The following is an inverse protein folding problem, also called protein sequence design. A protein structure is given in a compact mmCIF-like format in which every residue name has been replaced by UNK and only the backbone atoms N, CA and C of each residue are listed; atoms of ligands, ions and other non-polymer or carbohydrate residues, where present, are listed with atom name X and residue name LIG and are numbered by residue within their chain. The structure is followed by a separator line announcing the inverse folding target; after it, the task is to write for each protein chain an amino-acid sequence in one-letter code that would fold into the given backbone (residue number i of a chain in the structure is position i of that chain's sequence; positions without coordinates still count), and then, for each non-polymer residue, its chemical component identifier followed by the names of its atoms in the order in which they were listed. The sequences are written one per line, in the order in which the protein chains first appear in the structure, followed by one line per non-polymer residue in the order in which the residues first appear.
data_IF_509440958317
#
_entry.id   IF_509440958317
#
_cell.length_a   1.000
_cell.length_b   1.000
_cell.length_c   1.000
_cell.angle_alpha   90.00
_cell.angle_beta   90.00
_cell.angle_gamma   90.00
#
_symmetry.space_group_name_H-M   'P 1'
#
loop_
_entity.id
_entity.type
_entity.pdbx_description
1 polymer ?
#
# COMPACT_ATOMS: atom_id res chain seq x y z
N UNK A 1 24.01 -0.24 -13.44
CA UNK A 1 22.55 -0.37 -11.96
C UNK A 1 21.28 -0.88 -12.66
N UNK A 2 20.84 -1.06 -13.99
CA UNK A 2 19.69 -1.84 -14.04
C UNK A 2 19.77 -3.40 -13.87
N UNK A 3 20.91 -3.98 -14.03
CA UNK A 3 20.76 -5.45 -14.20
C UNK A 3 21.06 -5.83 -12.74
N UNK A 4 21.49 -5.44 -11.82
CA UNK A 4 21.22 -6.03 -10.45
C UNK A 4 20.17 -5.91 -9.75
N UNK A 5 19.44 -4.88 -10.30
CA UNK A 5 17.59 -5.07 -9.98
C UNK A 5 17.05 -6.09 -10.88
N UNK A 6 17.23 -6.26 -12.12
CA UNK A 6 16.63 -7.63 -13.04
C UNK A 6 16.85 -8.69 -11.93
N UNK A 7 18.39 -8.89 -11.66
CA UNK A 7 19.16 -10.40 -11.33
C UNK A 7 18.43 -10.00 -9.49
N UNK A 8 17.74 -9.06 -8.68
CA UNK A 8 17.31 -9.06 -7.60
C UNK A 8 15.78 -9.51 -7.93
N UNK A 9 14.81 -8.87 -8.63
CA UNK A 9 14.02 -9.49 -9.15
C UNK A 9 13.50 -10.90 -9.66
N UNK A 10 14.52 -11.42 -10.53
CA UNK A 10 14.77 -12.77 -10.84
C UNK A 10 15.02 -13.94 -9.67
N UNK A 11 15.48 -13.44 -8.48
CA UNK A 11 15.59 -13.76 -7.04
C UNK A 11 14.60 -13.97 -6.49
N UNK A 12 14.12 -13.06 -6.73
CA UNK A 12 12.71 -12.86 -5.78
C UNK A 12 11.76 -13.95 -6.36
N UNK A 13 11.65 -14.01 -7.71
CA UNK A 13 10.47 -14.84 -8.57
C UNK A 13 11.03 -16.03 -8.51
N UNK A 14 12.45 -16.76 -8.75
CA UNK A 14 12.77 -17.96 -7.79
C UNK A 14 12.85 -18.26 -6.45
N UNK A 15 12.48 -17.78 -5.68
CA UNK A 15 12.42 -17.90 -4.23
C UNK A 15 10.43 -18.11 -4.11
N UNK A 16 10.07 -17.31 -4.68
CA UNK A 16 8.50 -17.80 -4.70
C UNK A 16 8.17 -19.45 -5.58
N UNK A 17 8.96 -20.07 -6.38
CA UNK A 17 8.76 -21.05 -6.89
C UNK A 17 8.59 -22.07 -6.08
N UNK A 18 7.38 -23.33 -6.02
CA UNK A 18 6.69 -23.74 -5.10
C UNK A 18 6.91 -24.59 -4.19
N UNK A 19 7.45 -24.43 -2.74
CA UNK A 19 7.07 -25.60 -2.02
C UNK A 19 5.43 -25.81 -2.20
N UNK A 20 5.28 -26.92 -2.51
CA UNK A 20 4.03 -27.60 -2.22
C UNK A 20 3.41 -27.84 -0.82
N UNK A 21 2.84 -27.02 -0.44
CA UNK A 21 2.46 -27.55 0.56
C UNK A 21 1.12 -27.78 0.37
N UNK A 22 0.77 -28.92 0.92
CA UNK A 22 -0.55 -29.73 0.67
C UNK A 22 -1.43 -29.11 0.81
N UNK A 23 -2.45 -28.78 0.33
CA UNK A 23 -3.93 -28.03 0.28
C UNK A 23 -4.85 -28.48 1.25
N UNK A 24 -4.34 -27.75 2.96
CA UNK A 24 -5.50 -27.89 3.99
C UNK A 24 -5.84 -26.47 4.77
N UNK A 25 -4.90 -25.62 3.50
CA UNK A 25 -5.82 -24.19 4.21
C UNK A 25 -6.00 -23.53 2.54
N UNK A 26 -6.83 -23.15 2.69
CA UNK A 26 -7.97 -22.32 1.71
C UNK A 26 -7.86 -20.90 1.75
N UNK A 27 -7.24 -20.65 2.95
CA UNK A 27 -7.00 -19.05 3.07
C UNK A 27 -5.86 -18.24 3.69
N UNK A 28 -4.53 -18.94 2.87
CA UNK A 28 -3.03 -18.85 3.51
C UNK A 28 -2.29 -18.81 1.73
N UNK A 29 -2.99 -18.22 1.26
CA UNK A 29 -2.31 -17.67 -0.36
C UNK A 29 -1.39 -16.87 -0.44
N UNK A 30 0.05 -17.40 -0.89
CA UNK A 30 1.11 -16.36 -1.61
C UNK A 30 0.89 -15.86 -2.52
N UNK A 31 0.59 -14.19 -2.99
CA UNK A 31 -0.04 -13.81 -4.43
C UNK A 31 1.33 -12.67 -4.67
N UNK A 32 1.42 -12.84 -6.06
CA UNK A 32 2.16 -11.62 -6.29
C UNK A 32 1.16 -10.51 -6.92
N UNK A 33 1.28 -9.25 -6.75
CA UNK A 33 0.75 -8.31 -6.99
C UNK A 33 1.65 -7.65 -8.28
N UNK A 34 1.30 -7.04 -9.77
CA UNK A 34 1.86 -5.97 -10.19
C UNK A 34 0.64 -5.12 -10.84
N UNK A 35 1.31 -4.02 -11.22
CA UNK A 35 0.39 -2.84 -11.32
C UNK A 35 0.97 -1.35 -12.29
N UNK A 36 0.66 -1.39 -13.29
CA UNK A 36 0.96 -0.24 -13.95
C UNK A 36 0.11 1.11 -14.04
N UNK A 37 0.18 2.20 -13.78
CA UNK A 37 -0.40 3.84 -13.37
C UNK A 37 0.12 4.83 -14.24
N UNK A 38 -0.48 5.73 -14.10
CA UNK A 38 -0.56 7.11 -14.97
C UNK A 38 -1.50 8.09 -13.91
N UNK A 39 -0.17 8.99 -13.48
CA UNK A 39 -0.56 9.81 -12.10
C UNK A 39 -0.28 11.02 -12.61
N UNK A 40 -0.76 11.84 -12.02
CA UNK A 40 -0.44 13.28 -12.07
C UNK A 40 -0.09 13.91 -10.80
N UNK A 41 0.79 14.62 -10.74
CA UNK A 41 0.77 15.55 -9.43
C UNK A 41 1.39 17.22 -9.92
N UNK A 42 1.09 18.40 -9.17
CA UNK A 42 1.50 19.44 -9.38
C UNK A 42 3.10 19.35 -9.15
N UNK A 43 4.00 18.64 -8.61
CA UNK A 43 5.22 18.57 -8.14
C UNK A 43 6.06 18.42 -9.44
N UNK A 44 5.76 16.66 -9.73
CA UNK A 44 6.18 16.33 -10.71
C UNK A 44 5.57 16.32 -12.19
N UNK A 45 4.24 16.61 -12.50
CA UNK A 45 3.54 16.77 -13.54
C UNK A 45 3.03 14.94 -13.74
N UNK A 46 2.90 15.18 -15.09
CA UNK A 46 2.85 13.50 -15.69
C UNK A 46 4.12 12.49 -15.31
N UNK A 47 3.44 11.29 -14.93
CA UNK A 47 4.08 10.55 -14.95
C UNK A 47 3.69 9.22 -15.13
N UNK A 48 4.39 7.82 -15.27
CA UNK A 48 3.92 6.92 -15.43
C UNK A 48 4.37 5.77 -13.79
N UNK A 49 3.55 5.18 -13.22
CA UNK A 49 3.92 4.73 -12.03
C UNK A 49 3.91 2.64 -12.41
N UNK A 50 5.08 1.69 -11.40
CA UNK A 50 4.94 0.73 -12.07
C UNK A 50 5.00 0.32 -10.62
N UNK A 51 4.03 -0.67 -9.75
CA UNK A 51 4.03 -1.00 -8.76
C UNK A 51 4.35 -2.62 -8.82
N UNK A 52 4.43 -3.30 -7.50
CA UNK A 52 5.33 -4.78 -7.37
C UNK A 52 4.29 -5.11 -6.15
N UNK A 53 3.76 -5.99 -5.72
CA UNK A 53 3.12 -6.40 -4.18
C UNK A 53 3.52 -8.04 -3.96
N UNK A 54 4.70 -8.02 -3.27
CA UNK A 54 4.53 -9.67 -2.80
C UNK A 54 3.66 -9.69 -1.11
N UNK A 55 2.13 -10.66 -1.27
CA UNK A 55 1.60 -11.07 0.02
C UNK A 55 2.12 -12.78 0.64
N UNK A 56 2.65 -12.33 1.70
CA UNK A 56 2.99 -13.68 2.42
C UNK A 56 2.98 -14.07 3.72
N UNK A 57 2.00 -15.36 3.61
CA UNK A 57 1.02 -15.63 4.69
C UNK A 57 2.22 -16.53 5.39
N UNK A 58 2.51 -15.92 6.60
CA UNK A 58 3.65 -16.61 7.60
C UNK A 58 2.62 -17.67 8.65
N UNK A 59 1.23 -17.63 8.55
CA UNK A 59 0.29 -18.49 9.27
C UNK A 59 -1.03 -17.87 9.13
N UNK A 60 -1.69 -18.72 9.68
CA UNK A 60 -3.32 -18.34 9.31
C UNK A 60 -3.95 -17.09 10.01
N UNK A 61 -3.35 -16.63 11.16
CA UNK A 61 -3.73 -15.23 11.64
C UNK A 61 -2.56 -14.33 11.59
N UNK A 62 -1.54 -14.53 10.77
CA UNK A 62 -0.66 -13.27 10.32
C UNK A 62 -0.11 -13.54 8.97
N UNK A 63 -0.23 -12.26 8.62
CA UNK A 63 0.23 -11.84 7.01
C UNK A 63 1.25 -11.00 6.99
N UNK A 64 2.28 -10.46 5.98
CA UNK A 64 2.94 -9.77 5.53
C UNK A 64 3.16 -9.31 4.02
N UNK A 65 3.57 -8.31 4.22
CA UNK A 65 3.48 -7.61 2.23
C UNK A 65 4.62 -7.07 1.90
N UNK A 66 5.32 -6.95 1.27
CA UNK A 66 6.68 -5.95 0.70
C UNK A 66 6.11 -5.57 -0.67
N UNK A 67 5.96 -4.43 -0.43
CA UNK A 67 5.66 -3.75 -1.79
C UNK A 67 6.52 -2.85 -2.51
N UNK A 68 6.49 -2.20 -3.56
CA UNK A 68 7.76 -1.66 -4.58
C UNK A 68 6.71 -0.54 -5.30
N UNK A 69 7.64 0.27 -5.45
CA UNK A 69 6.97 1.58 -6.80
C UNK A 69 8.19 2.24 -7.08
N UNK A 70 8.54 2.18 -8.66
CA UNK A 70 8.94 3.16 -9.15
C UNK A 70 8.11 3.87 -10.21
N UNK A 71 8.37 5.54 -10.39
CA UNK A 71 8.17 6.01 -11.47
C UNK A 71 8.62 6.81 -12.17
N UNK A 72 8.42 6.84 -13.47
CA UNK A 72 9.27 8.27 -14.34
C UNK A 72 9.66 9.27 -13.86
N UNK A 73 8.90 9.71 -12.68
CA UNK A 73 9.80 10.82 -12.07
C UNK A 73 10.54 10.57 -10.92
N UNK A 74 11.58 9.52 -10.99
CA UNK A 74 12.45 9.02 -10.25
C UNK A 74 12.19 9.02 -8.60
N UNK A 75 10.88 8.90 -8.93
CA UNK A 75 10.52 8.62 -7.04
C UNK A 75 10.87 6.86 -7.27
N UNK A 76 11.01 6.25 -5.49
CA UNK A 76 11.06 4.93 -5.26
C UNK A 76 10.46 4.78 -4.26
N UNK A 77 10.16 3.69 -3.86
CA UNK A 77 9.10 3.64 -2.29
C UNK A 77 9.28 2.05 -2.18
N UNK A 78 9.60 1.73 -0.93
CA UNK A 78 9.73 0.30 -0.59
C UNK A 78 8.46 0.40 0.61
N UNK A 79 7.56 -0.58 0.68
CA UNK A 79 6.45 -0.84 1.65
C UNK A 79 7.03 -2.23 2.28
N UNK A 80 6.57 -1.96 3.37
CA UNK A 80 6.74 -3.32 4.57
C UNK A 80 5.60 -3.53 5.48
N UNK A 81 4.57 -4.08 5.29
CA UNK A 81 3.25 -3.67 6.07
C UNK A 81 3.06 -5.59 6.79
N UNK A 82 2.78 -5.89 8.06
CA UNK A 82 3.11 -6.90 8.66
C UNK A 82 1.40 -6.87 9.57
N UNK A 83 1.00 -7.82 9.12
CA UNK A 83 -1.14 -7.73 9.89
C UNK A 83 -1.12 -8.99 10.79
N UNK A 84 -0.67 -8.84 11.53
CA UNK A 84 -1.86 -10.49 12.53
C UNK A 84 -3.21 -9.80 12.50
N UNK A 85 -4.09 -10.89 12.19
CA UNK A 85 -5.88 -11.09 12.32
C UNK A 85 -6.42 -11.85 13.10
N UNK A 86 -7.36 -11.47 14.00
CA UNK A 86 -8.25 -11.94 15.18
C UNK A 86 -9.65 -12.18 14.63
N UNK A 87 -9.89 -13.64 13.73
CA UNK A 87 -11.35 -13.63 13.53
C UNK A 87 -12.38 -13.64 14.78
N UNK A 88 -13.60 -12.73 15.13
CA UNK A 88 -14.71 -12.45 15.94
C UNK A 88 -15.60 -13.69 15.39
N UNK A 89 -15.47 -14.93 16.25
CA UNK A 89 -17.14 -15.94 15.70
C UNK A 89 -17.73 -15.44 16.90
N UNK A 90 -19.26 -15.41 16.71
CA UNK A 90 -20.59 -15.02 17.93
C UNK A 90 -21.08 -16.41 17.36
N UNK A 91 -21.62 -17.33 18.27
CA UNK A 91 -22.67 -18.39 18.07
C UNK A 91 -22.18 -18.94 16.70
N UNK A 92 -21.27 -19.79 15.75
CA UNK A 92 -20.40 -20.00 14.88
C UNK A 92 -20.36 -19.36 13.53
N UNK A 93 -20.95 -18.28 13.82
CA UNK A 93 -21.26 -17.37 13.21
C UNK A 93 -19.79 -16.28 12.80
N UNK A 94 -19.16 -16.16 11.69
CA UNK A 94 -18.26 -15.20 11.24
C UNK A 94 -18.77 -13.92 11.27
N UNK A 95 -18.45 -12.86 12.64
CA UNK A 95 -18.51 -11.53 12.79
C UNK A 95 -17.91 -10.53 11.75
N UNK A 96 -16.73 -10.93 11.66
CA UNK A 96 -15.63 -10.19 10.88
C UNK A 96 -14.12 -10.62 11.46
N UNK A 97 -13.34 -9.49 11.10
CA UNK A 97 -11.92 -9.96 12.25
C UNK A 97 -11.52 -8.31 12.72
N UNK A 98 -10.47 -8.46 13.61
CA UNK A 98 -9.76 -7.43 14.40
C UNK A 98 -8.38 -8.00 13.89
N UNK A 99 -7.78 -6.96 12.99
CA UNK A 99 -6.80 -6.12 12.65
C UNK A 99 -5.64 -5.50 13.21
N UNK A 100 -4.59 -5.55 13.43
CA UNK A 100 -3.36 -5.21 13.75
C UNK A 100 -2.52 -4.87 12.34
N UNK A 101 -2.01 -3.84 12.60
CA UNK A 101 -0.81 -3.49 11.38
C UNK A 101 -0.24 -2.96 11.90
N UNK A 102 1.20 -3.51 11.00
CA UNK A 102 2.49 -2.04 11.25
C UNK A 102 2.48 -1.99 10.19
N UNK A 103 3.02 -0.72 9.32
CA UNK A 103 3.35 -0.47 8.25
C UNK A 103 4.86 0.53 7.98
N UNK A 104 5.60 0.42 7.42
CA UNK A 104 6.65 0.92 7.23
C UNK A 104 7.38 1.39 5.76
N UNK A 105 7.20 2.87 5.30
CA UNK A 105 7.56 3.09 3.89
C UNK A 105 8.79 3.03 4.11
N UNK A 106 9.68 3.73 3.06
CA UNK A 106 10.95 4.55 2.83
C UNK A 106 10.81 4.69 1.09
N UNK A 107 10.53 6.16 1.24
CA UNK A 107 10.57 6.85 -0.04
C UNK A 107 11.55 7.77 -0.57
N UNK A 108 12.28 7.53 -1.48
CA UNK A 108 13.52 8.21 -2.25
C UNK A 108 13.31 9.04 -3.09
N UNK A 109 13.33 10.15 -2.77
CA UNK A 109 13.07 11.47 -4.33
C UNK A 109 14.32 11.71 -5.02
N UNK A 110 14.97 11.07 -5.87
CA UNK A 110 16.41 10.75 -6.26
C UNK A 110 16.62 12.83 -7.32
N UNK A 111 15.54 13.37 -7.63
CA UNK A 111 15.72 14.62 -7.92
C UNK A 111 15.67 15.78 -6.81
N UNK A 112 15.42 15.30 -5.88
CA UNK A 112 15.79 16.61 -4.72
C UNK A 112 16.68 15.95 -3.50
N UNK A 113 17.33 14.56 -4.20
CA UNK A 113 18.52 14.06 -3.15
C UNK A 113 17.46 13.92 -1.64
N UNK A 114 16.47 13.26 -1.62
CA UNK A 114 15.53 13.62 -0.32
C UNK A 114 15.06 12.23 -0.16
N UNK A 115 15.53 11.56 1.06
CA UNK A 115 14.94 10.15 1.75
C UNK A 115 13.94 10.72 2.73
N UNK A 116 12.66 9.84 2.79
CA UNK A 116 11.50 9.47 3.62
C UNK A 116 11.52 8.02 4.21
N UNK A 117 10.95 8.23 5.80
CA UNK A 117 10.69 7.13 6.32
C UNK A 117 9.53 7.40 6.82
N UNK A 118 8.65 6.71 6.73
CA UNK A 118 7.41 6.26 7.55
C UNK A 118 6.68 5.39 8.36
N UNK A 119 6.12 5.60 9.40
CA UNK A 119 6.09 4.34 10.68
C UNK A 119 4.26 4.28 10.96
N UNK A 120 3.80 3.61 10.64
CA UNK A 120 2.29 3.33 11.30
C UNK A 120 2.04 2.52 11.94
N UNK A 121 1.17 2.20 12.88
CA UNK A 121 0.85 1.86 13.64
C UNK A 121 -0.38 1.72 13.93
N UNK A 122 -1.59 0.89 13.44
CA UNK A 122 -3.08 1.08 13.04
C UNK A 122 -3.85 -0.72 13.93
N UNK A 123 -5.15 -0.21 14.23
CA UNK A 123 -6.08 -0.87 14.45
C UNK A 123 -7.09 -0.92 13.40
N UNK A 124 -7.89 -2.22 13.27
CA UNK A 124 -8.73 -2.23 12.01
C UNK A 124 -9.50 -3.37 12.90
N UNK A 125 -10.85 -2.80 12.05
CA UNK A 125 -12.29 -4.12 11.66
C UNK A 125 -12.59 -4.29 11.01
N UNK A 126 -12.53 -4.92 10.22
CA UNK A 126 -12.72 -5.96 8.93
C UNK A 126 -14.33 -6.78 8.89
N UNK A 127 -15.24 -6.03 8.17
CA UNK A 127 -16.40 -7.06 8.13
C UNK A 127 -16.62 -7.16 6.85
N UNK A 128 -17.80 -7.89 6.10
CA UNK A 128 -18.28 -8.42 4.79
C UNK A 128 -18.22 -7.06 3.91
N UNK A 129 -18.98 -5.76 4.64
CA UNK A 129 -19.10 -4.51 3.26
C UNK A 129 -17.92 -3.44 3.60
N UNK A 130 -17.96 -3.57 5.09
CA UNK A 130 -16.88 -2.41 5.64
C UNK A 130 -15.62 -2.73 5.78
N UNK A 131 -14.32 -2.33 6.16
CA UNK A 131 -12.56 -1.81 6.15
C UNK A 131 -12.68 -0.69 7.29
N UNK A 132 -12.64 -0.75 8.18
CA UNK A 132 -12.17 0.59 8.95
C UNK A 132 -10.71 0.30 9.95
N UNK A 133 -9.87 1.27 9.99
CA UNK A 133 -8.72 1.18 10.87
C UNK A 133 -8.23 2.41 11.16
N UNK A 134 -7.84 2.92 12.57
CA UNK A 134 -7.33 4.13 13.16
C UNK A 134 -6.21 3.99 13.97
N UNK A 135 -5.35 4.50 13.90
CA UNK A 135 -3.63 4.42 14.32
C UNK A 135 -3.16 5.81 14.19
N UNK A 136 -1.65 5.54 14.62
CA UNK A 136 -0.71 6.17 14.76
C UNK A 136 0.30 6.11 14.08
N UNK A 137 0.50 7.42 12.97
CA UNK A 137 2.12 7.12 12.40
C UNK A 137 3.00 8.56 12.62
N UNK A 138 3.92 8.25 11.77
CA UNK A 138 5.26 8.93 12.42
C UNK A 138 6.09 9.33 10.66
N UNK A 139 6.34 10.49 10.32
CA UNK A 139 7.33 10.31 9.24
C UNK A 139 8.56 11.50 9.61
N UNK A 140 9.16 10.89 8.74
CA UNK A 140 10.86 11.87 8.37
C UNK A 140 11.41 11.77 7.57
N UNK A 141 11.64 13.03 6.65
CA UNK A 141 12.43 13.45 5.68
C UNK A 141 13.77 14.04 5.81
N UNK A 142 14.53 13.76 5.24
CA UNK A 142 16.23 14.03 4.95
C UNK A 142 15.95 14.66 3.58
N UNK A 143 16.34 15.48 3.52
CA UNK A 143 17.40 15.95 2.64
C UNK A 143 18.77 16.42 2.55
N UNK A 144 19.75 15.49 1.51
CA UNK A 144 21.01 15.71 1.44
C UNK A 144 20.99 17.48 0.75
N UNK A 145 21.22 18.40 1.44
CA UNK A 145 22.05 19.36 0.92
C UNK A 145 23.09 19.56 0.48
N UNK A 146 23.32 19.16 -0.58
CA UNK A 146 24.92 19.18 -1.41
C UNK A 146 25.41 20.34 -1.19
N UNK A 147 25.63 21.35 0.36
CA UNK A 147 26.80 23.13 -0.18
C UNK A 147 28.12 22.07 0.77
N UNK A 148 28.69 22.96 0.47
CA UNK A 148 30.48 22.88 0.97
C UNK A 148 30.16 22.70 2.34
N UNK A 149 29.07 23.00 3.06
CA UNK A 149 28.77 22.97 4.68
C UNK A 149 27.96 21.41 5.01
N UNK A 150 28.41 20.36 5.13
CA UNK A 150 27.41 19.70 5.40
C UNK A 150 26.18 20.18 6.59
N UNK A 151 24.88 20.29 6.11
CA UNK A 151 23.85 20.57 7.22
C UNK A 151 22.81 19.53 7.05
N UNK A 152 23.20 18.67 7.28
CA UNK A 152 21.73 17.31 7.02
C UNK A 152 20.51 18.08 7.88
N UNK A 153 19.58 18.74 6.91
CA UNK A 153 18.02 19.29 7.28
C UNK A 153 17.36 18.05 7.29
N UNK A 154 17.08 17.33 8.88
CA UNK A 154 16.16 15.82 9.01
C UNK A 154 14.96 17.14 9.25
N UNK A 155 14.02 17.03 8.63
CA UNK A 155 12.24 16.58 9.04
C UNK A 155 11.95 16.51 9.70
N UNK A 156 11.49 16.14 10.91
CA UNK A 156 10.75 15.09 11.64
C UNK A 156 9.02 15.35 12.13
N UNK A 157 8.04 14.65 10.68
CA UNK A 157 6.92 14.91 11.12
C UNK A 157 5.64 14.11 12.07
N UNK A 158 5.55 14.27 12.99
CA UNK A 158 4.82 13.54 14.03
C UNK A 158 3.59 13.56 13.34
N UNK A 159 3.19 12.37 12.66
CA UNK A 159 1.81 12.38 12.39
C UNK A 159 1.11 11.76 13.09
N UNK A 160 0.13 12.20 13.95
CA UNK A 160 -0.62 11.85 15.15
C UNK A 160 -1.82 11.03 14.80
N UNK A 161 -2.35 10.79 13.43
CA UNK A 161 -3.35 9.78 13.15
C UNK A 161 -3.53 9.47 11.27
N UNK A 162 -3.43 7.85 11.50
CA UNK A 162 -3.64 7.00 10.55
C UNK A 162 -5.08 6.54 10.70
N UNK A 163 -6.12 7.09 9.45
CA UNK A 163 -7.19 6.52 9.30
C UNK A 163 -7.26 5.45 8.21
N UNK A 164 -8.01 4.58 8.15
CA UNK A 164 -8.64 4.16 6.76
C UNK A 164 -9.77 3.73 6.97
N UNK A 165 -11.29 4.09 5.88
CA UNK A 165 -12.42 3.30 5.62
C UNK A 165 -12.40 2.89 4.50
N UNK A 166 -13.01 2.05 3.90
CA UNK A 166 -13.09 1.10 3.07
C UNK A 166 -14.55 0.45 2.70
N UNK A 167 -15.67 0.81 1.86
CA UNK A 167 -16.88 0.38 2.15
C UNK A 167 -17.26 -0.64 0.42
N UNK A 168 -17.48 -1.93 0.42
CA UNK A 168 -18.02 -2.62 -0.38
C UNK A 168 -18.98 -2.77 -1.49
N UNK A 169 -19.16 -2.61 -2.55
CA UNK A 169 -20.32 -2.94 -2.79
C UNK A 169 -20.89 -4.74 -3.01
N UNK A 170 -20.25 -5.41 -2.62
CA UNK A 170 -20.81 -6.60 -2.24
C UNK A 170 -19.27 -7.37 -1.24
N UNK A 171 -19.84 -8.34 -0.48
CA UNK A 171 -19.06 -9.10 0.58
C UNK A 171 -17.18 -9.33 -0.27
N UNK A 172 -16.27 -8.60 0.57
CA UNK A 172 -15.15 -8.61 0.23
C UNK A 172 -14.25 -9.94 -0.30
N UNK A 173 -14.87 -11.14 -0.61
CA UNK A 173 -15.05 -12.35 -0.40
C UNK A 173 -15.26 -12.54 -1.70
N UNK A 174 -15.96 -12.08 -2.41
CA UNK A 174 -16.41 -12.56 -3.62
C UNK A 174 -15.66 -12.13 -5.01
N UNK A 175 -15.82 -13.07 -6.09
CA UNK A 175 -15.10 -13.10 -6.84
C UNK A 175 -15.19 -11.73 -7.93
N UNK A 176 -16.01 -10.68 -7.59
CA UNK A 176 -15.61 -9.59 -8.15
C UNK A 176 -16.09 -8.43 -7.04
N UNK A 177 -15.65 -7.04 -7.16
CA UNK A 177 -16.21 -6.18 -6.55
C UNK A 177 -15.76 -4.79 -6.71
N UNK A 178 -16.61 -3.91 -6.23
CA UNK A 178 -16.29 -2.79 -6.57
C UNK A 178 -16.34 -2.17 -4.91
N UNK A 179 -15.04 -0.88 -4.76
CA UNK A 179 -15.27 -0.53 -3.20
C UNK A 179 -14.70 1.01 -3.24
N UNK A 180 -15.16 1.74 -2.33
CA UNK A 180 -14.65 3.24 -2.31
C UNK A 180 -14.05 3.04 -0.91
N UNK A 181 -13.03 3.63 -0.94
CA UNK A 181 -11.66 4.07 0.44
C UNK A 181 -11.48 5.26 0.43
N UNK A 182 -11.52 5.69 2.02
CA UNK A 182 -11.00 7.31 2.45
C UNK A 182 -9.76 7.05 3.41
N UNK A 183 -8.88 7.57 2.99
CA UNK A 183 -7.58 7.20 4.17
C UNK A 183 -6.17 8.08 3.95
N UNK A 184 -5.65 8.46 4.78
CA UNK A 184 -4.35 9.55 4.45
C UNK A 184 -2.92 8.64 4.45
N UNK A 185 -2.90 7.45 4.63
CA UNK A 185 -2.07 6.02 4.00
C UNK A 185 -2.59 5.18 3.33
N UNK A 186 -1.73 4.58 2.29
CA UNK A 186 -1.96 3.78 0.59
C UNK A 186 -0.03 3.28 1.30
N UNK A 187 -0.52 2.10 0.27
CA UNK A 187 0.49 1.37 0.03
C UNK A 187 2.15 1.78 0.21
N UNK A 188 2.02 2.80 -0.15
CA UNK A 188 2.92 3.63 -1.00
C UNK A 188 3.53 5.49 -0.46
N UNK A 189 2.59 5.86 0.08
CA UNK A 189 2.68 7.01 0.77
C UNK A 189 1.52 7.49 1.94
N UNK A 190 2.27 7.86 2.76
CA UNK A 190 1.61 8.31 4.08
C UNK A 190 1.09 10.14 4.10
N UNK A 191 -0.03 10.48 4.09
CA UNK A 191 -0.13 12.09 4.16
C UNK A 191 -0.84 12.24 5.36
N UNK A 192 -0.68 14.16 5.68
CA UNK A 192 -0.73 14.54 6.68
C UNK A 192 -2.29 14.12 7.05
N UNK A 193 -2.62 14.49 8.69
CA UNK A 193 -3.88 13.98 8.94
C UNK A 193 -5.08 14.53 7.95
N UNK A 194 -4.27 15.78 8.16
CA UNK A 194 -5.92 16.41 7.39
C UNK A 194 -6.09 16.12 5.82
N UNK A 195 -5.08 15.58 5.09
CA UNK A 195 -5.23 15.47 3.52
C UNK A 195 -6.14 14.02 3.08
N UNK A 196 -6.87 13.89 2.95
CA UNK A 196 -7.60 12.53 2.66
C UNK A 196 -7.33 12.30 1.23
N UNK A 197 -7.50 10.93 1.13
CA UNK A 197 -6.69 10.46 -0.44
C UNK A 197 -8.15 9.00 -0.53
N UNK A 198 -8.96 10.02 -1.24
CA UNK A 198 -9.83 9.00 -2.06
C UNK A 198 -9.81 7.84 -3.05
N UNK A 199 -9.80 6.58 -2.64
CA UNK A 199 -9.65 5.54 -3.45
C UNK A 199 -10.96 5.14 -4.45
N UNK A 200 -10.84 4.46 -5.73
CA UNK A 200 -12.10 3.59 -5.92
C UNK A 200 -11.30 2.54 -6.74
N UNK A 201 -11.58 1.30 -6.41
CA UNK A 201 -10.99 -0.08 -6.20
C UNK A 201 -12.08 -0.82 -7.16
N UNK A 202 -11.23 -1.46 -8.31
CA UNK A 202 -12.31 -2.69 -8.58
C UNK A 202 -11.57 -4.10 -9.09
N UNK A 203 -12.31 -5.22 -8.83
CA UNK A 203 -11.62 -6.12 -9.27
C UNK A 203 -12.55 -7.55 -9.33
N UNK A 204 -11.35 -8.13 -10.73
CA UNK A 204 -12.46 -9.09 -10.73
C UNK A 204 -11.56 -10.62 -11.01
N UNK A 205 -12.03 -11.77 -10.01
CA UNK A 205 -11.12 -13.08 -10.05
C UNK A 205 -11.79 -13.79 -11.71
N UNK A 206 -10.54 -13.47 -12.88
CA UNK A 206 -10.78 -14.33 -13.88
C UNK A 206 -10.79 -16.08 -13.47
N UNK A 207 -9.82 -15.95 -13.22
CA UNK A 207 -9.56 -17.99 -12.63
C UNK A 207 -9.82 -17.99 -10.63
N UNK A 208 -9.58 -19.17 -10.36
CA UNK A 208 -9.05 -19.26 -9.11
C UNK A 208 -7.33 -18.44 -8.42
N UNK A 209 -7.06 -18.63 -9.52
CA UNK A 209 -4.98 -17.83 -8.94
C UNK A 209 -5.28 -16.91 -10.24
N UNK A 210 -5.94 -16.03 -11.11
CA UNK A 210 -6.01 -14.60 -11.59
C UNK A 210 -7.01 -14.12 -11.13
N UNK A 211 -6.47 -13.01 -10.61
CA UNK A 211 -7.75 -11.29 -10.34
C UNK A 211 -7.06 -10.30 -11.05
N UNK A 212 -7.58 -9.56 -11.98
CA UNK A 212 -7.46 -8.64 -12.50
C UNK A 212 -7.87 -7.11 -11.81
N UNK A 213 -7.04 -6.07 -11.91
CA UNK A 213 -7.74 -5.42 -10.70
C UNK A 213 -7.74 -3.90 -11.72
N UNK A 214 -8.58 -2.82 -11.32
CA UNK A 214 -8.15 -1.67 -11.38
C UNK A 214 -8.49 -0.46 -9.64
N UNK A 215 -7.35 0.74 -9.95
CA UNK A 215 -7.65 1.21 -8.86
C UNK A 215 -7.61 3.06 -9.68
N UNK A 216 -8.30 3.66 -8.63
CA UNK A 216 -8.15 5.43 -9.09
C UNK A 216 -8.03 5.68 -8.05
N UNK A 217 -7.50 6.82 -8.14
CA UNK A 217 -7.01 7.65 -6.48
C UNK A 217 -7.06 8.86 -6.46
N UNK A 218 -7.55 9.92 -5.56
CA UNK A 218 -7.15 11.34 -6.09
C UNK A 218 -7.29 11.83 -4.74
N UNK A 219 -6.53 12.82 -4.85
CA UNK A 219 -5.72 13.45 -3.48
C UNK A 219 -6.27 15.50 -3.74
N UNK A 220 -7.56 15.65 -3.16
CA UNK A 220 -8.00 16.65 -3.21
C UNK A 220 -7.22 18.02 -2.61
N UNK A 221 -7.00 18.97 -3.31
CA UNK A 221 -6.23 20.48 -2.47
C UNK A 221 -6.74 20.28 -1.29
N UNK A 222 -6.68 20.48 -0.12
CA UNK A 222 -6.80 20.16 1.13
C UNK A 222 -8.20 21.36 1.41
N UNK A 223 -9.31 20.51 2.16
CA UNK A 223 -10.55 21.15 2.14
C UNK A 223 -10.03 21.82 3.22
N UNK A 224 -9.75 21.46 3.99
CA UNK A 224 -9.15 21.95 6.17
C UNK A 224 -7.73 22.99 5.80
N UNK A 225 -6.38 22.70 5.09
CA UNK A 225 -5.47 23.60 4.88
C UNK A 225 -4.97 24.11 3.74
N UNK A 226 -5.20 24.89 3.70
CA UNK A 226 -4.65 25.50 2.12
C UNK A 226 -3.24 25.15 2.09
N UNK A 227 -2.26 24.96 2.67
CA UNK A 227 -0.81 25.27 3.21
C UNK A 227 0.08 24.31 2.39
N UNK A 228 -0.90 22.93 2.78
CA UNK A 228 -0.12 22.08 2.40
C UNK A 228 -0.20 20.86 1.69
N UNK A 229 -1.18 20.85 0.47
CA UNK A 229 -1.56 19.88 0.12
C UNK A 229 -2.13 19.34 -0.98
N UNK A 230 -0.91 19.10 -1.82
CA UNK A 230 -0.78 19.28 -3.78
C UNK A 230 -2.32 18.49 -3.94
N UNK A 231 -2.35 18.49 -4.81
CA UNK A 231 -3.75 17.67 -5.62
C UNK A 231 -2.30 16.85 -6.48
N UNK A 232 -2.91 15.44 -6.64
CA UNK A 232 -2.68 13.95 -7.26
C UNK A 232 -3.37 13.45 -7.40
N UNK A 233 -3.34 12.67 -8.51
CA UNK A 233 -4.50 11.69 -9.22
C UNK A 233 -3.78 10.99 -9.75
N UNK A 234 -3.94 9.71 -9.22
CA UNK A 234 -3.36 8.10 -10.40
C UNK A 234 -4.66 7.16 -10.74
N UNK A 235 -4.35 6.68 -10.98
CA UNK A 235 -5.21 5.57 -12.00
C UNK A 235 -4.24 4.26 -12.34
N UNK A 236 -4.20 3.27 -12.31
CA UNK A 236 -3.58 1.93 -12.07
C UNK A 236 -4.55 0.68 -12.90
N UNK A 237 -3.88 0.01 -13.44
CA UNK A 237 -4.69 -1.37 -13.26
C UNK A 237 -3.29 -2.43 -13.28
N UNK A 238 -4.16 -3.37 -13.14
CA UNK A 238 -3.04 -4.21 -12.56
C UNK A 238 -3.63 -6.20 -12.87
N UNK A 239 -2.54 -6.91 -12.41
CA UNK A 239 -3.04 -8.30 -12.00
C UNK A 239 -2.26 -8.68 -10.44
N UNK A 240 -2.86 -9.96 -10.10
CA UNK A 240 -2.77 -10.56 -8.86
C UNK A 240 -2.75 -12.07 -8.97
N UNK A 241 -1.30 -12.64 -8.93
CA UNK A 241 -1.23 -14.37 -8.99
C UNK A 241 -1.42 -14.44 -7.87
N UNK A 242 -2.19 -15.83 -7.07
CA UNK A 242 -2.34 -16.66 -6.18
C UNK A 242 -1.51 -17.77 -6.78
N UNK A 243 -0.69 -18.46 -5.63
CA UNK A 243 0.03 -19.24 -5.71
C UNK A 243 -0.80 -20.50 -5.11
#
# INVERSE_FOLDING_TARGET
MCKRIVGLLLFMVLLCMPLRAESMYRDTCYSLRTDVGYAYNIVYGHHATFNMGAMLPINRNFEGEISARATTANTYTIGLRVQPKFPIKRNDKDCGEVLLETHVLYNRFQRNHMHGLAAAFSVGYRWEYVYAKVGYGMSMMAAMVMSQHTTENSIFEPHNLVYYLEIFARPHTSSWNISACITDMTDFQMERMFTPIFILRSYVDVTEQWRLYFSGQCKPVGIANQAASFFGAEMSTGASYRF
#
